data_IF_669649070467
#
_entry.id   IF_669649070467
#
_cell.length_a   1.000
_cell.length_b   1.000
_cell.length_c   1.000
_cell.angle_alpha   90.00
_cell.angle_beta   90.00
_cell.angle_gamma   90.00
#
_symmetry.space_group_name_H-M   'P 1'
#
loop_
_entity.id
_entity.type
_entity.pdbx_description
1 polymer ?
#
# COMPACT_ATOMS: atom_id res chain seq x y z
N UNK A 1 -12.64 7.63 -22.90
CA UNK A 1 -11.34 7.60 -21.58
C UNK A 1 -11.48 9.00 -21.46
N UNK A 2 -11.13 9.53 -22.18
CA UNK A 2 -10.15 10.58 -22.11
C UNK A 2 -10.53 11.45 -20.83
N UNK A 3 -12.06 12.04 -20.75
CA UNK A 3 -12.89 13.08 -19.95
C UNK A 3 -12.41 12.90 -18.65
N UNK A 4 -12.58 11.75 -18.22
CA UNK A 4 -12.05 11.86 -16.59
C UNK A 4 -11.13 12.43 -16.30
N UNK A 5 -9.70 11.72 -16.71
CA UNK A 5 -8.74 12.69 -16.12
C UNK A 5 -8.26 14.47 -16.56
N UNK A 6 -9.43 14.79 -17.23
CA UNK A 6 -9.22 16.21 -17.07
C UNK A 6 -10.30 16.97 -16.19
N UNK A 7 -10.84 16.04 -15.60
CA UNK A 7 -11.49 16.85 -14.24
C UNK A 7 -11.00 16.46 -13.22
N UNK A 8 -10.32 16.00 -12.59
CA UNK A 8 -9.02 15.59 -11.85
C UNK A 8 -7.87 16.48 -11.99
N UNK A 9 -7.41 16.67 -10.93
CA UNK A 9 -6.41 18.21 -11.18
C UNK A 9 -5.46 17.28 -11.49
N UNK A 10 -4.37 18.00 -12.50
CA UNK A 10 -3.90 17.65 -13.60
C UNK A 10 -2.41 16.74 -13.25
N UNK A 11 -2.71 15.89 -12.38
CA UNK A 11 -1.89 14.94 -11.55
C UNK A 11 -1.65 13.57 -12.39
N UNK A 12 -0.07 13.14 -12.19
CA UNK A 12 -0.15 11.95 -12.62
C UNK A 12 -0.80 10.91 -12.14
N UNK A 13 -1.89 9.99 -12.84
CA UNK A 13 -2.98 9.18 -12.35
C UNK A 13 -1.99 7.41 -12.35
N UNK A 14 -2.33 6.42 -11.53
CA UNK A 14 -2.23 5.54 -11.82
C UNK A 14 -3.63 4.37 -11.49
N UNK A 15 -3.54 3.02 -12.73
CA UNK A 15 -4.33 2.60 -12.26
C UNK A 15 -4.24 1.14 -11.40
N UNK A 16 -4.91 1.36 -9.92
CA UNK A 16 -4.49 -0.03 -9.62
C UNK A 16 -5.90 -0.68 -9.35
N UNK A 17 -5.59 -2.09 -9.29
CA UNK A 17 -6.39 -3.27 -8.98
C UNK A 17 -6.43 -3.53 -7.36
N UNK A 18 -7.29 -3.60 -6.88
CA UNK A 18 -7.63 -4.02 -5.64
C UNK A 18 -8.20 -5.63 -5.14
N UNK A 19 -7.99 -6.16 -5.10
CA UNK A 19 -8.57 -7.85 -5.15
C UNK A 19 -8.78 -8.19 -3.91
N UNK A 20 -9.95 -8.82 -3.72
CA UNK A 20 -10.68 -9.50 -2.47
C UNK A 20 -9.81 -10.40 -1.93
N UNK A 21 -9.40 -10.80 -0.67
CA UNK A 21 -8.67 -11.82 -0.17
C UNK A 21 -10.32 -12.91 0.06
N UNK A 22 -10.09 -13.94 -0.51
CA UNK A 22 -8.61 -14.82 -0.52
C UNK A 22 -8.28 -15.02 -2.17
N UNK A 23 -9.51 -14.79 -3.03
CA UNK A 23 -9.60 -14.58 -4.48
C UNK A 23 -8.95 -13.42 -5.41
N UNK A 24 -7.70 -13.95 -5.99
CA UNK A 24 -6.97 -12.40 -6.25
C UNK A 24 -7.84 -12.00 -7.90
N UNK A 25 -8.84 -12.68 -8.36
CA UNK A 25 -9.36 -12.35 -9.46
C UNK A 25 -10.40 -10.95 -9.11
N UNK A 26 -11.54 -11.45 -8.18
CA UNK A 26 -12.04 -10.03 -7.98
C UNK A 26 -11.51 -9.33 -7.46
N UNK A 27 -12.48 -7.88 -7.13
CA UNK A 27 -11.96 -6.53 -6.56
C UNK A 27 -12.62 -5.48 -7.34
N UNK A 28 -12.01 -4.59 -6.55
CA UNK A 28 -12.06 -3.05 -6.87
C UNK A 28 -11.19 -3.15 -8.13
N UNK A 29 -11.22 -1.87 -9.49
CA UNK A 29 -10.48 -1.11 -9.90
C UNK A 29 -10.11 0.36 -9.84
N UNK A 30 -9.38 0.89 -9.02
CA UNK A 30 -9.08 2.32 -8.52
C UNK A 30 -8.68 3.06 -9.71
N UNK A 31 -8.70 4.40 -10.07
CA UNK A 31 -7.30 5.37 -10.08
C UNK A 31 -7.10 6.50 -8.99
N UNK A 32 -5.84 6.21 -8.67
CA UNK A 32 -5.15 7.12 -7.75
C UNK A 32 -4.32 8.06 -8.00
N UNK A 33 -3.93 9.50 -7.63
CA UNK A 33 -2.91 10.03 -7.63
C UNK A 33 -0.93 9.14 -7.53
N UNK A 34 -0.51 9.22 -8.09
CA UNK A 34 0.83 8.77 -8.34
C UNK A 34 1.46 9.20 -6.90
N UNK A 35 1.55 10.58 -6.43
CA UNK A 35 1.83 10.94 -5.39
C UNK A 35 1.76 10.11 -4.00
N UNK A 36 0.20 9.57 -3.81
CA UNK A 36 -0.41 9.04 -2.59
C UNK A 36 0.23 7.71 -2.71
N UNK A 37 0.71 6.72 -3.89
CA UNK A 37 0.77 5.57 -3.69
C UNK A 37 2.45 5.44 -3.69
N UNK A 38 3.03 4.15 -2.77
CA UNK A 38 4.50 3.90 -2.53
C UNK A 38 4.80 2.10 -2.75
N UNK A 39 5.80 2.24 -3.62
CA UNK A 39 6.10 0.41 -4.18
C UNK A 39 6.07 -0.25 -3.18
N UNK A 40 5.92 -1.21 -2.99
CA UNK A 40 6.16 -2.62 -2.02
C UNK A 40 6.80 -2.92 -2.18
N UNK A 41 8.08 -3.29 -1.56
CA UNK A 41 9.40 -4.03 -1.52
C UNK A 41 9.26 -5.75 -1.52
N UNK A 42 8.23 -6.18 -2.01
CA UNK A 42 8.29 -7.55 -2.31
C UNK A 42 7.80 -8.67 -3.47
N UNK A 43 8.44 -9.39 -3.75
CA UNK A 43 7.93 -10.14 -5.21
C UNK A 43 6.46 -10.66 -5.62
N UNK A 44 6.22 -9.95 -6.64
CA UNK A 44 4.72 -10.15 -7.13
C UNK A 44 4.03 -11.95 -6.26
N UNK A 45 5.15 -12.73 -6.48
CA UNK A 45 4.55 -14.42 -5.94
C UNK A 45 4.17 -13.87 -4.36
N UNK A 46 5.04 -13.13 -3.76
CA UNK A 46 4.65 -12.73 -1.97
C UNK A 46 3.35 -12.19 -1.88
N UNK A 47 3.28 -11.00 -2.79
CA UNK A 47 1.96 -10.25 -2.57
C UNK A 47 0.74 -11.20 -2.86
N UNK A 48 1.12 -12.35 -4.09
CA UNK A 48 -0.37 -13.15 -4.20
C UNK A 48 -0.33 -14.27 -2.87
N UNK A 49 0.54 -14.37 -2.54
CA UNK A 49 0.54 -15.50 -1.43
C UNK A 49 -0.20 -14.29 -0.19
N UNK A 50 -0.09 -13.48 -0.09
CA UNK A 50 -0.64 -12.25 1.27
C UNK A 50 -2.12 -12.60 0.61
N UNK A 51 -2.59 -12.08 -0.51
CA UNK A 51 -3.95 -12.19 -1.15
C UNK A 51 -4.66 -13.09 -0.86
N UNK A 52 -3.97 -14.23 -1.48
CA UNK A 52 -4.59 -15.50 -1.00
C UNK A 52 -4.94 -16.58 0.04
N UNK A 53 -3.76 -15.78 1.44
CA UNK A 53 -3.74 -16.59 2.90
C UNK A 53 -4.53 -15.32 3.23
N UNK A 54 -4.92 -14.52 2.60
CA UNK A 54 -6.07 -13.50 3.94
C UNK A 54 -5.13 -12.97 4.61
N UNK A 55 -3.59 -12.61 4.41
CA UNK A 55 -2.27 -12.02 5.56
C UNK A 55 -1.79 -12.98 6.21
N UNK A 56 -2.04 -14.07 6.16
CA UNK A 56 -1.55 -15.15 7.81
C UNK A 56 -0.33 -15.95 7.25
N UNK A 57 0.00 -15.77 6.10
CA UNK A 57 1.29 -16.90 5.54
C UNK A 57 2.69 -15.81 5.71
N UNK A 58 2.77 -14.42 6.12
CA UNK A 58 3.11 -13.07 5.68
C UNK A 58 4.46 -13.47 6.90
N UNK A 59 4.68 -14.78 7.73
CA UNK A 59 5.74 -14.33 8.47
C UNK A 59 7.31 -14.23 7.74
N UNK A 60 7.41 -14.84 7.16
CA UNK A 60 8.75 -14.55 6.17
C UNK A 60 8.56 -13.33 5.19
N UNK A 61 7.62 -12.99 5.18
CA UNK A 61 8.02 -11.18 4.45
C UNK A 61 8.83 -10.59 5.39
N UNK A 62 9.73 -9.79 4.20
CA UNK A 62 10.79 -8.50 5.38
C UNK A 62 9.41 -7.15 5.30
N UNK A 63 8.05 -6.94 5.35
CA UNK A 63 7.21 -6.26 5.68
C UNK A 63 7.04 -6.36 7.58
N UNK A 64 7.61 -7.21 8.40
CA UNK A 64 7.84 -7.15 9.68
C UNK A 64 8.57 -6.49 10.11
N UNK A 65 9.51 -5.97 9.37
CA UNK A 65 10.94 -5.67 10.48
C UNK A 65 10.63 -3.92 9.78
N UNK A 66 10.28 -3.59 8.49
CA UNK A 66 10.50 -2.30 8.44
C UNK A 66 8.85 -0.84 8.76
N UNK A 67 8.00 -2.06 8.92
CA UNK A 67 6.90 -1.18 9.41
C UNK A 67 6.82 -1.01 10.75
N UNK A 68 7.16 -2.01 11.46
CA UNK A 68 7.50 -2.04 12.60
C UNK A 68 8.63 -1.12 13.23
N UNK A 69 9.60 -1.05 12.61
CA UNK A 69 10.34 0.54 12.91
C UNK A 69 10.08 1.69 12.56
N UNK A 70 9.47 2.22 11.53
CA UNK A 70 8.90 3.34 10.92
C UNK A 70 7.78 4.04 11.97
N UNK A 71 7.30 2.83 12.65
CA UNK A 71 5.98 3.11 13.57
C UNK A 71 6.48 3.82 14.82
N UNK A 72 8.12 3.15 15.35
CA UNK A 72 8.46 3.47 16.39
C UNK A 72 9.62 5.17 16.45
N UNK A 73 9.91 4.92 15.38
CA UNK A 73 10.59 6.42 14.63
C UNK A 73 9.20 7.76 14.86
N UNK A 74 8.19 7.39 14.56
CA UNK A 74 7.32 8.43 14.05
C UNK A 74 7.25 8.94 15.80
N UNK A 75 6.69 7.38 16.73
CA UNK A 75 6.31 7.85 17.80
C UNK A 75 7.34 8.60 18.71
N UNK A 76 8.72 8.10 19.06
CA UNK A 76 9.54 8.81 19.14
C UNK A 76 9.63 10.59 18.93
N UNK A 77 9.60 10.50 17.88
CA UNK A 77 9.64 11.91 17.36
C UNK A 77 8.24 13.19 17.91
N UNK A 78 6.89 12.46 17.98
CA UNK A 78 5.95 12.90 18.51
C UNK A 78 6.12 12.70 20.06
N UNK A 79 7.02 12.18 20.94
CA UNK A 79 7.07 12.13 21.98
C UNK A 79 8.17 13.37 22.89
N UNK A 80 9.19 13.33 21.76
CA UNK A 80 10.26 14.35 22.06
C UNK A 80 9.48 16.03 21.65
N UNK A 81 8.56 16.16 21.14
CA UNK A 81 7.59 17.37 20.59
C UNK A 81 7.00 17.66 21.82
N UNK A 82 6.42 16.59 22.64
CA UNK A 82 5.41 16.92 23.49
C UNK A 82 5.92 17.16 24.99
N UNK A 83 7.57 16.78 25.08
CA UNK A 83 8.33 17.17 26.73
C UNK A 83 9.23 18.64 26.38
N UNK A 84 8.95 19.19 24.62
CA UNK A 84 9.24 20.83 25.31
C UNK A 84 8.28 21.66 25.22
#
# INVERSE_FOLDING_TARGET
SENIQKELNQEEMINVFVPTTPNPTSGFYLMVPEKESFPLPISVEDAFKLIISGGIVSSDAPFHEKFVSGKQEEKSRKEEMQES
#
